data_IF_764049723073
#
_entry.id   IF_764049723073
#
_cell.length_a   1.000
_cell.length_b   1.000
_cell.length_c   1.000
_cell.angle_alpha   90.00
_cell.angle_beta   90.00
_cell.angle_gamma   90.00
#
_symmetry.space_group_name_H-M   'P 1'
#
loop_
_entity.id
_entity.type
_entity.pdbx_description
1 polymer ?
#
# COMPACT_ATOMS: atom_id res chain seq x y z
N UNK A 1 -21.67 8.10 -14.39
CA UNK A 1 -19.95 7.24 -14.03
C UNK A 1 -18.42 8.04 -14.23
N UNK A 2 -18.34 9.01 -13.48
CA UNK A 2 -17.11 9.60 -13.33
C UNK A 2 -15.87 8.59 -13.08
N UNK A 3 -15.53 8.20 -14.23
CA UNK A 3 -14.23 7.14 -14.30
C UNK A 3 -12.75 7.57 -13.94
N UNK A 4 -12.92 8.26 -12.62
CA UNK A 4 -11.63 8.78 -11.99
C UNK A 4 -10.81 7.24 -11.95
N UNK A 5 -9.49 7.28 -12.94
CA UNK A 5 -8.52 6.16 -12.78
C UNK A 5 -7.87 6.33 -10.73
N UNK A 6 -8.76 5.41 -9.69
CA UNK A 6 -8.58 5.01 -8.64
C UNK A 6 -6.71 4.71 -8.20
N UNK A 7 -6.27 4.47 -9.43
CA UNK A 7 -4.74 4.22 -9.06
C UNK A 7 -4.19 5.31 -9.59
N UNK A 8 -4.29 6.47 -10.07
CA UNK A 8 -4.10 7.67 -10.16
C UNK A 8 -2.35 7.88 -9.20
N UNK A 9 -1.48 8.44 -9.93
CA UNK A 9 -0.25 8.62 -8.63
C UNK A 9 -0.55 10.26 -8.65
N UNK A 10 0.31 10.52 -7.20
CA UNK A 10 0.31 12.08 -6.61
C UNK A 10 2.01 12.47 -7.64
N UNK A 11 1.91 13.76 -7.10
CA UNK A 11 3.63 14.36 -7.72
C UNK A 11 4.81 13.51 -6.50
N UNK A 12 4.20 12.53 -5.96
CA UNK A 12 4.95 11.65 -5.11
C UNK A 12 5.04 10.40 -5.65
N UNK A 13 4.39 10.07 -6.48
CA UNK A 13 4.77 9.01 -7.36
C UNK A 13 3.54 7.81 -6.42
N UNK A 14 2.91 8.17 -5.83
CA UNK A 14 2.00 7.54 -4.40
C UNK A 14 0.37 7.45 -5.05
N UNK A 15 -0.35 6.58 -4.92
CA UNK A 15 -1.86 5.58 -5.49
C UNK A 15 -2.69 6.70 -4.19
N UNK A 16 -3.35 6.75 -4.14
CA UNK A 16 -4.39 7.08 -3.39
C UNK A 16 -4.59 6.32 -1.63
N UNK A 17 -4.69 4.78 -2.07
CA UNK A 17 -4.29 3.51 -1.34
C UNK A 17 -3.06 3.73 -0.77
N UNK A 18 -1.70 4.35 -1.19
CA UNK A 18 -0.11 4.10 -0.59
C UNK A 18 -1.12 5.46 0.49
N UNK A 19 -1.41 6.51 0.53
CA UNK A 19 -1.75 7.64 1.34
C UNK A 19 -2.39 7.22 2.17
N UNK A 20 -3.29 6.53 1.99
CA UNK A 20 -4.72 5.89 3.05
C UNK A 20 -3.72 4.90 3.80
N UNK A 21 -3.17 4.62 3.39
CA UNK A 21 -2.34 3.40 4.11
C UNK A 21 -1.32 3.71 5.17
N UNK A 22 -0.50 4.33 4.40
CA UNK A 22 0.69 5.21 5.45
C UNK A 22 -0.48 5.91 6.63
N UNK A 23 -1.25 6.76 6.34
CA UNK A 23 -2.11 7.32 7.26
C UNK A 23 -2.81 6.07 8.32
N UNK A 24 -3.34 5.07 7.80
CA UNK A 24 -4.53 4.24 9.11
C UNK A 24 -5.67 4.52 8.32
N UNK A 25 -5.85 5.44 7.78
CA UNK A 25 -7.07 5.55 7.25
C UNK A 25 -8.20 4.28 6.79
N UNK A 26 -8.47 3.52 7.43
CA UNK A 26 -9.33 2.26 6.98
C UNK A 26 -10.73 2.44 6.07
N UNK A 27 -11.45 3.25 6.77
CA UNK A 27 -12.70 3.99 6.16
C UNK A 27 -12.20 4.21 4.67
N UNK A 28 -11.67 4.90 4.72
CA UNK A 28 -10.82 5.32 3.30
C UNK A 28 -10.10 4.46 2.27
N UNK A 29 -9.44 3.43 3.01
CA UNK A 29 -8.72 2.42 2.01
C UNK A 29 -9.71 1.63 1.86
N UNK A 30 -10.99 1.11 2.60
CA UNK A 30 -12.18 0.25 2.05
C UNK A 30 -13.05 1.04 1.06
N UNK A 31 -13.21 2.42 1.31
CA UNK A 31 -14.02 3.08 -0.35
C UNK A 31 -13.02 3.14 -1.61
N UNK A 32 -11.44 2.92 -1.18
CA UNK A 32 -10.90 3.10 -2.43
C UNK A 32 -10.92 1.34 -2.88
N UNK A 33 -10.48 0.37 -2.21
CA UNK A 33 -10.91 -0.69 -2.60
C UNK A 33 -12.26 -0.88 -3.07
N UNK A 34 -13.80 -0.97 -2.77
CA UNK A 34 -14.76 -0.94 -3.11
C UNK A 34 -14.42 -0.24 -4.86
N UNK A 35 -14.29 0.74 -4.71
CA UNK A 35 -13.42 1.66 -6.05
C UNK A 35 -12.67 1.05 -7.03
N UNK A 36 -12.72 -0.28 -6.52
CA UNK A 36 -11.61 -1.24 -7.71
C UNK A 36 -10.02 -0.49 -7.67
N UNK A 37 -9.31 -0.03 -6.81
CA UNK A 37 -8.42 0.64 -6.58
C UNK A 37 -7.46 -0.77 -6.49
N UNK A 38 -6.51 -0.90 -6.65
CA UNK A 38 -5.24 -2.28 -7.24
C UNK A 38 -4.70 -1.97 -5.73
N UNK A 39 -4.43 -2.75 -4.91
CA UNK A 39 -3.37 -3.15 -3.84
C UNK A 39 -2.11 -3.25 -4.33
N UNK A 40 -2.41 -3.88 -5.15
CA UNK A 40 -0.56 -4.34 -5.66
C UNK A 40 0.16 -3.05 -6.57
N UNK A 41 -0.33 -2.00 -6.92
CA UNK A 41 0.24 -0.56 -7.33
C UNK A 41 1.66 -0.53 -6.42
N UNK A 42 2.88 -0.59 -7.46
CA UNK A 42 4.25 0.05 -6.54
C UNK A 42 4.06 1.99 -7.07
N UNK A 43 4.31 1.81 -5.84
CA UNK A 43 4.85 3.43 -6.18
C UNK A 43 6.23 3.74 -7.04
N UNK A 44 6.33 4.95 -7.66
CA UNK A 44 6.94 5.34 -8.56
C UNK A 44 8.26 5.78 -7.60
N UNK A 45 8.55 5.85 -6.36
CA UNK A 45 9.38 6.52 -5.44
C UNK A 45 10.52 5.39 -5.63
N UNK A 46 11.84 5.98 -5.11
CA UNK A 46 13.26 5.17 -5.08
C UNK A 46 12.89 3.52 -4.53
N UNK A 47 11.99 3.64 -4.02
CA UNK A 47 11.75 2.15 -2.92
C UNK A 47 10.38 1.20 -3.46
N UNK A 48 9.74 1.72 -4.68
CA UNK A 48 8.64 0.95 -5.27
C UNK A 48 7.66 0.50 -4.36
N UNK A 49 7.59 0.86 -3.35
CA UNK A 49 6.59 0.16 -2.31
C UNK A 49 5.43 0.21 -2.45
N UNK A 50 4.53 -1.05 -1.77
CA UNK A 50 3.05 -1.66 -2.32
C UNK A 50 2.08 -0.16 -0.95
N UNK A 51 0.99 -0.35 -1.29
CA UNK A 51 0.35 -0.02 -0.30
C UNK A 51 0.29 -0.70 1.35
N UNK A 52 0.69 -1.93 1.17
CA UNK A 52 0.59 -2.72 1.80
C UNK A 52 2.36 -2.24 2.95
N UNK A 53 3.31 -2.05 1.86
CA UNK A 53 4.22 -1.69 2.79
C UNK A 53 4.31 -0.46 3.62
N UNK A 54 3.06 0.15 3.40
CA UNK A 54 3.21 1.90 3.31
C UNK A 54 1.84 1.46 5.03
N UNK A 55 1.26 0.98 4.55
CA UNK A 55 0.91 0.73 5.83
C UNK A 55 1.25 -0.39 7.35
N UNK A 56 2.51 -1.32 6.86
CA UNK A 56 2.66 -2.01 8.29
C UNK A 56 4.08 -1.38 8.14
N UNK A 57 4.97 -0.23 7.30
CA UNK A 57 6.00 0.62 8.00
C UNK A 57 5.50 1.18 9.35
N UNK A 58 4.15 1.48 8.62
CA UNK A 58 3.28 2.49 10.17
C UNK A 58 2.56 1.88 11.39
N UNK A 59 2.71 0.95 11.56
CA UNK A 59 2.08 -0.39 12.18
C UNK A 59 0.58 0.06 12.18
N UNK A 60 0.15 -0.52 11.39
CA UNK A 60 -1.56 0.05 10.49
C UNK A 60 -2.31 -1.37 10.12
N UNK A 61 -2.00 -1.95 11.60
CA UNK A 61 -2.82 -3.46 11.34
C UNK A 61 -3.77 -3.94 10.77
N UNK A 62 -4.72 -3.25 11.49
CA UNK A 62 -6.15 -2.88 10.94
C UNK A 62 -6.26 -2.56 9.20
N UNK A 63 -5.39 -1.46 8.56
CA UNK A 63 -5.06 -1.53 7.06
C UNK A 63 -4.89 -2.49 6.65
N UNK A 64 -3.35 -3.03 6.94
CA UNK A 64 -2.95 -4.60 6.73
C UNK A 64 -3.45 -5.82 6.35
N UNK A 65 -4.77 -5.68 7.47
CA UNK A 65 -5.99 -6.70 7.26
C UNK A 65 -6.60 -6.70 6.11
N UNK A 66 -7.67 -5.21 6.17
CA UNK A 66 -7.73 -4.29 4.53
C UNK A 66 -7.33 -4.99 3.36
N UNK A 67 -6.32 -4.44 3.50
CA UNK A 67 -5.43 -4.70 1.88
C UNK A 67 -4.97 -5.94 1.73
N UNK A 68 -4.72 -6.81 2.46
CA UNK A 68 -4.56 -8.36 2.53
C UNK A 68 -5.70 -9.51 1.74
N UNK A 69 -7.01 -9.12 2.74
CA UNK A 69 -8.38 -9.16 2.32
C UNK A 69 -8.93 -8.86 0.69
N UNK A 70 -8.33 -7.78 0.54
CA UNK A 70 -8.28 -7.14 -1.04
C UNK A 70 -7.20 -8.24 -1.89
N UNK A 71 -6.68 -8.59 -1.77
CA UNK A 71 -5.71 -9.50 -2.01
C UNK A 71 -3.99 -9.12 -2.70
N UNK A 72 -3.94 -7.81 -1.67
CA UNK A 72 -2.21 -7.70 -1.74
C UNK A 72 -1.28 -8.77 -0.99
N UNK A 73 -0.15 -8.49 -2.32
CA UNK A 73 0.57 -9.70 -1.66
C UNK A 73 1.51 -9.00 -0.80
N UNK A 74 1.12 -10.33 0.38
CA UNK A 74 2.55 -10.35 1.64
C UNK A 74 3.66 -10.51 1.45
N UNK A 75 3.96 -11.17 0.58
CA UNK A 75 5.35 -11.43 0.17
C UNK A 75 5.76 -10.53 -1.46
N UNK A 76 5.14 -9.64 -1.23
CA UNK A 76 5.20 -8.41 -2.70
C UNK A 76 7.07 -7.75 -2.28
N UNK A 77 7.66 -7.53 -2.70
CA UNK A 77 9.04 -7.18 -2.47
C UNK A 77 9.28 -5.63 -3.11
N UNK A 78 9.76 -4.73 -1.91
CA UNK A 78 10.08 -3.18 -2.63
C UNK A 78 11.24 -3.37 -3.45
N UNK A 79 12.13 -2.22 -3.46
CA UNK A 79 13.32 -2.14 -4.62
C UNK A 79 14.72 -2.68 -3.82
N UNK A 80 14.44 -2.84 -2.96
CA UNK A 80 15.76 -3.22 -1.69
C UNK A 80 15.42 -4.69 -1.43
N UNK A 81 14.14 -5.45 -2.34
CA UNK A 81 14.07 -6.82 -1.85
C UNK A 81 13.12 -7.18 -0.36
N UNK A 82 12.54 -6.22 0.08
CA UNK A 82 11.97 -6.17 1.73
C UNK A 82 10.88 -6.85 1.18
N UNK A 83 10.07 -7.18 2.32
CA UNK A 83 8.97 -7.51 2.19
C UNK A 83 8.25 -6.72 3.04
N UNK A 84 6.64 -6.32 3.16
CA UNK A 84 6.04 -5.65 4.50
C UNK A 84 6.10 -6.08 5.42
N UNK A 85 6.10 -7.07 5.77
CA UNK A 85 6.43 -7.63 7.14
C UNK A 85 7.36 -7.88 7.85
N UNK A 86 8.65 -8.14 7.24
CA UNK A 86 9.95 -8.62 6.89
C UNK A 86 10.85 -6.90 7.76
N UNK A 87 11.03 -6.90 8.79
CA UNK A 87 11.91 -6.35 9.39
C UNK A 87 13.13 -7.53 8.74
N UNK A 88 14.23 -6.90 8.05
CA UNK A 88 15.12 -7.85 8.05
C UNK A 88 16.03 -8.61 9.20
N UNK A 89 16.46 -9.60 9.39
CA UNK A 89 16.96 -10.34 10.28
C UNK A 89 18.30 -9.74 10.58
N UNK A 90 18.48 -8.64 11.20
CA UNK A 90 20.17 -8.44 11.59
C UNK A 90 20.58 -7.60 10.26
N UNK A 91 20.47 -6.05 10.40
CA UNK A 91 21.43 -5.54 10.24
C UNK A 91 21.94 -4.54 11.44
N UNK A 92 22.90 -5.91 11.46
CA UNK A 92 24.42 -5.02 13.03
C UNK A 92 25.79 -4.78 12.13
#
# INVERSE_FOLDING_TARGET
>A
DNGADVNILNQDGLTPLHVAGQQGHSDTVIQLLQGKADPKVKDRNAWRKTPLHAAAEKGHDNVVGLLLEAGAKINSTDQNKDTPLHCPPDMH
#
